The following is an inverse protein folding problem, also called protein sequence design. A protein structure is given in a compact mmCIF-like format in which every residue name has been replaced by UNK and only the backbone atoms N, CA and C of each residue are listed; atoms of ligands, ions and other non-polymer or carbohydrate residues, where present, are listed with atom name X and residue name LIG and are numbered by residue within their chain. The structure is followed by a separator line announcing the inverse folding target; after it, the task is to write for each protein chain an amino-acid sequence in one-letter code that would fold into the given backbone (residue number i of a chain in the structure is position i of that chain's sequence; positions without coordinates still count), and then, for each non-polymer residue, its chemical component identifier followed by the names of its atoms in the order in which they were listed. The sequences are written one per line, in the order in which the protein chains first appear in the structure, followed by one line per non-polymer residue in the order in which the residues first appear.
data_IF_591209876409
#
_entry.id   IF_591209876409
#
_cell.length_a   1.000
_cell.length_b   1.000
_cell.length_c   1.000
_cell.angle_alpha   90.00
_cell.angle_beta   90.00
_cell.angle_gamma   90.00
#
_symmetry.space_group_name_H-M   'P 1'
#
loop_
_entity.id
_entity.type
_entity.pdbx_description
1 polymer ?
#
# COMPACT_ATOMS: atom_id res chain seq x y z
N UNK A 1 -10.34 -21.23 -0.20
CA UNK A 1 -10.91 -20.22 0.77
C UNK A 1 -10.17 -20.88 2.13
N UNK A 2 -10.07 -19.91 2.83
CA UNK A 2 -9.10 -20.23 4.03
C UNK A 2 -9.97 -19.19 5.33
N UNK A 3 -9.87 -19.85 6.32
CA UNK A 3 -9.92 -19.42 7.73
C UNK A 3 -8.88 -18.10 8.59
N UNK A 4 -9.27 -16.83 8.75
CA UNK A 4 -8.18 -16.56 9.68
C UNK A 4 -8.21 -17.10 10.84
N UNK A 5 -6.76 -16.62 11.60
CA UNK A 5 -7.22 -17.22 13.55
C UNK A 5 -8.44 -16.68 14.21
N UNK A 6 -9.22 -15.21 13.63
CA UNK A 6 -9.96 -14.78 14.50
C UNK A 6 -11.46 -15.44 13.70
N UNK A 7 -11.23 -16.35 13.13
CA UNK A 7 -12.77 -17.01 12.74
C UNK A 7 -13.25 -16.48 11.02
N UNK A 8 -12.22 -15.07 10.62
CA UNK A 8 -12.83 -14.54 9.37
C UNK A 8 -12.98 -15.88 8.48
N UNK A 9 -13.63 -15.45 7.22
CA UNK A 9 -13.54 -16.39 6.19
C UNK A 9 -12.55 -14.88 5.16
N UNK A 10 -11.85 -15.80 4.08
CA UNK A 10 -10.81 -15.47 3.12
C UNK A 10 -11.09 -15.25 1.93
N UNK A 11 -11.66 -15.07 1.28
CA UNK A 11 -11.40 -15.21 -0.49
C UNK A 11 -10.59 -14.26 -1.00
N UNK A 12 -9.98 -15.01 -2.05
CA UNK A 12 -9.29 -14.49 -3.02
C UNK A 12 -9.26 -14.88 -4.28
N UNK A 13 -9.86 -13.69 -5.16
CA UNK A 13 -9.71 -14.08 -6.98
C UNK A 13 -9.13 -12.94 -7.53
N UNK A 14 -8.92 -13.18 -8.38
CA UNK A 14 -7.72 -12.17 -9.54
C UNK A 14 -8.80 -11.51 -10.23
N UNK A 15 -10.32 -11.71 -10.40
CA UNK A 15 -10.80 -11.30 -11.22
C UNK A 15 -11.38 -9.76 -10.34
N UNK A 16 -11.37 -8.58 -10.36
CA UNK A 16 -11.87 -7.27 -10.01
C UNK A 16 -13.38 -7.72 -9.86
N UNK A 17 -13.71 -8.16 -10.71
CA UNK A 17 -15.40 -8.05 -10.90
C UNK A 17 -16.43 -9.29 -9.99
N UNK A 18 -15.22 -9.88 -9.60
CA UNK A 18 -16.16 -10.95 -8.55
C UNK A 18 -15.45 -10.47 -7.35
N UNK A 19 -14.46 -9.91 -7.02
CA UNK A 19 -13.75 -8.83 -5.56
C UNK A 19 -14.74 -8.14 -5.30
N UNK A 20 -15.25 -7.40 -5.93
CA UNK A 20 -16.46 -6.27 -5.88
C UNK A 20 -17.75 -6.86 -5.95
N UNK A 21 -18.17 -7.53 -6.53
CA UNK A 21 -19.34 -8.46 -5.81
C UNK A 21 -19.23 -9.03 -4.59
N UNK A 22 -18.06 -9.83 -4.17
CA UNK A 22 -18.23 -10.50 -2.98
C UNK A 22 -17.95 -9.33 -1.77
N UNK A 23 -17.49 -8.15 -1.97
CA UNK A 23 -17.10 -6.88 -0.92
C UNK A 23 -18.81 -6.26 -0.77
N UNK A 24 -19.41 -6.22 -2.02
CA UNK A 24 -20.98 -5.80 -1.56
C UNK A 24 -22.05 -6.76 -1.36
N UNK A 25 -21.32 -8.20 -0.19
CA UNK A 25 -22.25 -9.09 0.17
C UNK A 25 -22.50 -8.21 1.46
N UNK A 26 -23.96 -8.35 1.72
CA UNK A 26 -24.71 -8.15 2.64
C UNK A 26 -25.02 -9.07 3.44
N UNK A 27 -25.08 -10.27 3.10
CA UNK A 27 -26.12 -11.60 3.61
C UNK A 27 -25.58 -12.91 3.04
N UNK A 28 -25.29 -13.75 3.72
CA UNK A 28 -25.16 -15.21 3.19
C UNK A 28 -26.00 -16.11 4.23
N UNK A 29 -26.70 -17.05 3.41
CA UNK A 29 -28.35 -17.57 3.88
C UNK A 29 -28.69 -16.64 4.75
N UNK A 30 -29.65 -15.70 4.63
CA UNK A 30 -30.19 -14.58 5.44
C UNK A 30 -29.29 -14.05 6.81
N UNK A 31 -28.02 -14.43 6.75
CA UNK A 31 -27.30 -13.97 8.18
C UNK A 31 -26.51 -12.36 7.71
N UNK A 32 -26.42 -11.66 8.57
CA UNK A 32 -25.38 -10.44 8.02
C UNK A 32 -24.10 -10.98 8.14
N UNK A 33 -23.53 -10.24 6.95
CA UNK A 33 -21.87 -10.38 6.87
C UNK A 33 -21.55 -9.15 6.71
N UNK A 34 -20.42 -8.76 7.37
CA UNK A 34 -20.04 -7.64 6.57
C UNK A 34 -18.20 -8.21 6.19
N UNK A 35 -17.86 -7.13 5.06
CA UNK A 35 -16.74 -7.84 4.02
C UNK A 35 -15.38 -6.70 4.21
N UNK A 36 -14.54 -6.75 4.18
CA UNK A 36 -13.19 -6.10 3.92
C UNK A 36 -12.20 -6.19 3.37
N UNK A 37 -11.88 -5.68 2.22
CA UNK A 37 -10.56 -5.78 1.71
C UNK A 37 -9.60 -5.96 2.53
N UNK A 38 -8.63 -6.90 1.92
CA UNK A 38 -6.70 -6.69 2.54
C UNK A 38 -5.88 -5.59 2.00
N UNK A 39 -5.98 -4.59 2.53
CA UNK A 39 -5.53 -3.02 2.23
C UNK A 39 -4.20 -3.58 1.33
N UNK A 40 -3.29 -4.42 1.98
CA UNK A 40 -2.13 -4.62 1.16
C UNK A 40 -2.43 -5.64 0.27
N UNK A 41 -3.28 -6.66 -0.49
CA UNK A 41 -3.49 -6.89 -1.68
C UNK A 41 -3.86 -5.81 -2.87
N UNK A 42 -4.15 -4.42 -2.28
CA UNK A 42 -4.81 -3.70 -3.28
C UNK A 42 -3.88 -2.46 -3.42
N UNK A 43 -3.08 -2.73 -2.77
CA UNK A 43 -1.95 -1.04 -2.94
C UNK A 43 -0.13 -1.62 -2.95
N UNK A 44 0.26 -0.88 -3.58
CA UNK A 44 1.90 -1.27 -3.93
C UNK A 44 2.37 -0.15 -3.04
N UNK A 45 3.68 0.26 -2.58
CA UNK A 45 4.36 0.54 -1.99
C UNK A 45 5.61 0.76 -3.04
N UNK A 46 6.03 2.14 -2.90
CA UNK A 46 7.62 2.33 -3.40
C UNK A 46 8.38 3.84 -2.95
N UNK A 47 9.41 3.44 -2.89
CA UNK A 47 10.56 4.55 -2.41
C UNK A 47 11.18 5.57 -3.35
N UNK A 48 10.72 6.96 -3.34
CA UNK A 48 10.79 7.76 -3.87
C UNK A 48 12.44 8.39 -3.01
N UNK A 49 13.26 8.86 -3.59
CA UNK A 49 14.92 9.72 -3.25
C UNK A 49 15.02 11.35 -3.30
N UNK A 50 15.61 11.75 -2.72
CA UNK A 50 15.95 13.26 -2.94
C UNK A 50 14.86 14.06 -3.43
N UNK A 51 13.64 13.74 -1.96
CA UNK A 51 12.44 14.88 -2.05
C UNK A 51 13.12 15.53 -0.62
N UNK A 52 13.03 17.09 -1.62
CA UNK A 52 13.41 18.26 -0.49
C UNK A 52 12.31 18.14 1.41
N UNK A 53 13.07 18.55 2.04
CA UNK A 53 12.13 18.21 3.66
C UNK A 53 11.55 19.41 3.21
N UNK A 54 11.73 20.27 3.15
CA UNK A 54 10.65 21.49 3.17
C UNK A 54 9.34 21.52 2.25
N UNK A 55 9.19 20.17 1.53
CA UNK A 55 8.20 20.15 0.44
C UNK A 55 7.09 19.74 0.97
N UNK A 56 5.80 19.97 0.75
CA UNK A 56 4.33 19.33 2.07
C UNK A 56 3.87 18.39 0.81
N UNK A 57 3.71 17.01 1.83
CA UNK A 57 3.73 15.75 1.04
C UNK A 57 2.47 16.00 0.46
N UNK A 58 0.88 16.67 0.86
CA UNK A 58 0.09 16.83 0.09
C UNK A 58 0.44 17.20 -1.17
N UNK A 59 1.32 18.23 -1.56
CA UNK A 59 1.82 19.32 -2.61
C UNK A 59 2.60 18.00 -3.79
N UNK A 60 3.17 16.94 -3.06
CA UNK A 60 3.50 15.82 -3.85
C UNK A 60 2.86 14.93 -4.07
N UNK A 61 2.04 14.76 -3.33
CA UNK A 61 0.61 13.69 -3.80
C UNK A 61 0.15 14.31 -4.66
N UNK A 62 -0.39 15.41 -4.61
CA UNK A 62 -1.05 16.33 -6.24
C UNK A 62 -0.81 15.87 -7.59
N UNK A 63 0.85 16.25 -6.88
CA UNK A 63 1.71 16.28 -8.65
C UNK A 63 1.86 14.55 -9.25
N UNK A 64 2.29 13.60 -8.60
CA UNK A 64 2.27 11.84 -8.33
C UNK A 64 1.02 11.75 -9.07
N UNK A 65 0.02 12.10 -8.46
CA UNK A 65 -1.31 11.81 -9.00
C UNK A 65 -1.65 12.39 -10.46
N UNK A 66 -1.54 13.32 -10.38
CA UNK A 66 -1.98 14.10 -12.10
C UNK A 66 -0.56 13.68 -12.86
N UNK A 67 0.69 13.56 -12.63
CA UNK A 67 1.67 13.13 -13.74
C UNK A 67 1.68 11.97 -13.83
N UNK A 68 0.99 11.05 -13.64
CA UNK A 68 1.06 9.51 -13.43
C UNK A 68 -0.19 8.51 -13.61
N UNK A 69 -1.21 9.13 -13.41
CA UNK A 69 -2.10 8.94 -13.32
C UNK A 69 -2.12 7.94 -12.32
N UNK A 70 -1.71 8.02 -10.95
CA UNK A 70 -2.15 7.23 -10.15
C UNK A 70 -2.97 7.84 -8.88
N UNK A 71 -3.24 7.00 -8.20
CA UNK A 71 -3.96 6.97 -6.89
C UNK A 71 -3.21 7.20 -5.71
N UNK A 72 -2.80 8.21 -5.11
CA UNK A 72 -1.98 7.96 -3.84
C UNK A 72 -2.97 8.01 -2.69
N UNK A 73 -2.77 7.25 -1.74
CA UNK A 73 -3.19 6.88 -0.73
C UNK A 73 -2.59 7.63 0.42
N UNK A 74 -1.12 7.36 0.99
CA UNK A 74 -0.63 7.98 1.93
C UNK A 74 0.82 7.82 1.03
N UNK A 75 1.38 9.14 2.17
CA UNK A 75 3.16 9.45 1.97
C UNK A 75 3.42 9.72 2.95
N UNK A 76 4.94 9.40 3.12
CA UNK A 76 5.39 8.99 4.98
C UNK A 76 7.15 9.19 4.05
N UNK A 77 7.32 10.68 4.82
CA UNK A 77 8.57 10.92 4.95
C UNK A 77 9.19 10.49 5.95
N UNK A 78 10.69 9.87 5.46
CA UNK A 78 11.50 9.45 6.67
C UNK A 78 12.64 10.56 7.07
N UNK A 79 12.66 10.99 8.22
CA UNK A 79 13.37 11.80 8.44
C UNK A 79 14.30 10.92 9.80
N UNK A 80 15.28 11.46 9.45
CA UNK A 80 16.54 11.17 11.04
C UNK A 80 16.34 12.25 11.70
N UNK A 81 15.86 12.05 13.52
CA UNK A 81 15.83 13.04 14.14
C UNK A 81 17.57 14.22 14.33
N UNK A 82 17.11 15.39 14.49
CA UNK A 82 18.30 16.04 14.33
C UNK A 82 19.36 15.93 12.92
N UNK A 83 18.82 15.10 11.79
CA UNK A 83 19.62 15.53 10.82
C UNK A 83 19.34 16.95 9.93
N UNK A 84 20.78 17.56 9.35
CA UNK A 84 20.50 18.73 8.70
C UNK A 84 20.47 18.27 7.16
N UNK A 85 19.97 17.13 6.48
CA UNK A 85 19.72 16.65 5.44
C UNK A 85 18.95 17.67 4.97
N UNK A 86 19.04 18.30 3.44
CA UNK A 86 17.66 19.23 2.82
C UNK A 86 17.06 17.68 2.05
N UNK A 87 17.85 16.74 2.03
CA UNK A 87 16.70 15.79 1.36
C UNK A 87 16.49 14.74 2.08
N UNK A 88 15.41 13.93 1.85
CA UNK A 88 14.66 12.95 2.79
C UNK A 88 14.03 12.14 1.51
N UNK A 89 14.24 10.23 1.99
CA UNK A 89 13.60 9.63 1.29
C UNK A 89 12.04 9.59 1.52
N UNK A 90 10.53 9.40 0.63
CA UNK A 90 9.38 8.89 0.85
C UNK A 90 8.97 8.07 0.72
N UNK A 91 8.25 7.07 1.30
CA UNK A 91 7.20 6.09 1.44
C UNK A 91 6.36 6.63 0.50
N UNK A 92 6.08 5.97 -0.64
CA UNK A 92 4.43 6.67 -1.36
C UNK A 92 3.69 5.41 -0.98
N UNK A 93 2.44 5.08 -0.90
CA UNK A 93 1.42 4.63 -1.02
C UNK A 93 0.25 4.54 -1.90
N UNK A 94 0.03 3.59 -3.21
CA UNK A 94 -0.69 3.81 -4.38
C UNK A 94 -1.75 2.58 -3.92
N UNK A 95 -3.35 2.88 -4.91
CA UNK A 95 -3.69 2.18 -4.68
C UNK A 95 -3.29 1.46 -6.29
N UNK A 96 -3.63 -0.01 -6.56
CA UNK A 96 -3.71 -0.51 -7.67
C UNK A 96 -2.17 -1.74 -7.27
N UNK A 97 -2.60 -2.53 -8.18
CA UNK A 97 -1.05 -4.02 -7.69
C UNK A 97 -0.21 -3.72 -9.33
N UNK A 98 0.04 -2.98 -10.28
CA UNK A 98 1.14 -2.42 -10.70
C UNK A 98 2.07 -0.80 -10.71
N UNK A 99 3.05 -1.81 -10.09
CA UNK A 99 4.18 -0.37 -10.36
C UNK A 99 5.02 -0.59 -11.29
N UNK A 100 5.33 1.08 -12.14
CA UNK A 100 5.77 1.13 -13.10
C UNK A 100 7.75 1.58 -13.04
N UNK A 101 8.42 1.04 -13.86
CA UNK A 101 9.86 1.12 -13.40
C UNK A 101 10.35 2.69 -13.27
N UNK A 102 9.52 3.66 -13.16
CA UNK A 102 9.98 5.00 -12.99
C UNK A 102 8.61 5.68 -13.26
N UNK A 103 8.56 6.87 -12.46
CA UNK A 103 7.54 8.11 -12.51
C UNK A 103 7.84 9.39 -12.27
N UNK A 104 7.11 9.86 -13.24
CA UNK A 104 7.44 11.60 -12.92
C UNK A 104 7.00 12.58 -12.11
N UNK A 105 8.28 13.29 -11.66
CA UNK A 105 8.62 13.96 -10.49
C UNK A 105 9.15 15.66 -11.38
N UNK A 106 8.04 16.40 -11.17
CA UNK A 106 8.66 18.01 -11.74
C UNK A 106 8.70 17.69 -13.02
N UNK A 107 10.15 17.53 -13.78
CA UNK A 107 10.00 17.52 -15.67
C UNK A 107 10.94 16.79 -15.31
N UNK A 108 11.51 15.53 -14.69
CA UNK A 108 12.16 14.50 -15.10
C UNK A 108 11.51 12.94 -14.38
N UNK A 109 11.89 12.03 -15.14
CA UNK A 109 11.57 10.60 -14.36
C UNK A 109 12.38 10.13 -13.85
N UNK A 110 11.91 9.88 -12.54
CA UNK A 110 12.62 9.60 -11.20
C UNK A 110 12.51 7.62 -11.20
N UNK A 111 13.73 7.09 -11.30
CA UNK A 111 13.50 5.30 -10.88
C UNK A 111 12.74 5.32 -9.29
N UNK A 112 12.14 4.33 -9.38
CA UNK A 112 11.40 3.93 -7.83
C UNK A 112 12.05 2.60 -7.26
N UNK A 113 12.06 2.89 -6.55
CA UNK A 113 12.43 1.60 -5.86
C UNK A 113 10.99 1.02 -5.23
N UNK A 114 10.87 -0.11 -5.26
CA UNK A 114 9.57 -0.84 -4.74
C UNK A 114 9.84 -1.33 -3.17
N UNK A 115 9.40 -1.38 -2.52
CA UNK A 115 9.52 -0.87 -1.01
C UNK A 115 8.75 -2.45 -0.40
N UNK A 116 8.85 -3.16 -0.57
CA UNK A 116 8.75 -4.62 0.01
C UNK A 116 8.68 -4.64 2.01
N UNK A 117 7.61 -4.71 2.08
CA UNK A 117 7.93 -5.40 3.75
C UNK A 117 8.18 -6.13 3.91
N UNK A 118 9.45 -6.41 4.49
CA UNK A 118 10.70 -7.79 5.21
C UNK A 118 9.64 -8.72 5.89
N UNK A 119 8.77 -9.77 5.26
CA UNK A 119 8.27 -10.67 5.73
C UNK A 119 8.93 -11.19 7.53
N UNK A 120 8.20 -10.64 8.30
CA UNK A 120 8.61 -10.69 9.73
C UNK A 120 8.02 -12.03 9.92
N UNK A 121 9.15 -12.84 10.76
CA UNK A 121 9.00 -14.23 11.32
C UNK A 121 8.57 -14.43 12.39
N UNK A 122 7.39 -14.92 12.88
CA UNK A 122 7.01 -14.84 14.27
C UNK A 122 7.68 -15.13 15.44
N UNK A 123 8.48 -14.76 15.99
CA UNK A 123 8.89 -15.29 17.35
C UNK A 123 8.33 -16.32 18.01
N UNK A 124 6.72 -16.87 18.05
CA UNK A 124 6.39 -17.86 18.79
C UNK A 124 6.30 -19.15 17.83
N UNK A 125 6.10 -18.71 16.65
CA UNK A 125 5.81 -20.16 15.53
C UNK A 125 6.77 -19.92 14.40
N UNK A 126 7.43 -19.48 14.62
CA UNK A 126 8.67 -19.23 13.54
C UNK A 126 8.18 -19.13 11.85
N UNK A 127 6.99 -19.42 11.53
CA UNK A 127 6.50 -19.04 10.41
C UNK A 127 6.51 -17.65 10.05
N UNK A 128 6.61 -17.06 8.27
CA UNK A 128 6.33 -16.08 8.08
C UNK A 128 5.28 -15.72 7.45
N UNK A 129 3.74 -16.54 7.49
CA UNK A 129 2.55 -16.01 7.31
C UNK A 129 1.74 -15.58 7.46
N UNK A 130 1.98 -14.78 8.77
CA UNK A 130 1.59 -13.94 9.69
C UNK A 130 0.75 -12.40 8.97
N UNK A 131 -0.47 -12.55 9.07
CA UNK A 131 -1.09 -11.01 8.78
C UNK A 131 -0.38 -9.84 10.14
N UNK A 132 0.52 -8.73 9.54
CA UNK A 132 0.97 -8.12 10.03
C UNK A 132 -0.01 -6.94 10.75
N UNK A 133 -0.61 -7.37 11.61
CA UNK A 133 -1.51 -6.53 12.70
C UNK A 133 -2.92 -6.51 12.00
N UNK A 134 -4.04 -6.91 12.69
CA UNK A 134 -5.71 -5.99 12.72
C UNK A 134 -5.78 -5.56 13.85
#
# INVERSE_FOLDING_TARGET
MKFSRQGKLIFSTADPACAAQILNLEKIQERPVSTCVTFENITERFLIFDIPTNLQLSELADEIMNKNDMEVVELRRFVKLNSTQEFSPVLVTILGTFLPDAIKIWFTNQKIRQFVDRARQCLHSYEFTHATRL
#
